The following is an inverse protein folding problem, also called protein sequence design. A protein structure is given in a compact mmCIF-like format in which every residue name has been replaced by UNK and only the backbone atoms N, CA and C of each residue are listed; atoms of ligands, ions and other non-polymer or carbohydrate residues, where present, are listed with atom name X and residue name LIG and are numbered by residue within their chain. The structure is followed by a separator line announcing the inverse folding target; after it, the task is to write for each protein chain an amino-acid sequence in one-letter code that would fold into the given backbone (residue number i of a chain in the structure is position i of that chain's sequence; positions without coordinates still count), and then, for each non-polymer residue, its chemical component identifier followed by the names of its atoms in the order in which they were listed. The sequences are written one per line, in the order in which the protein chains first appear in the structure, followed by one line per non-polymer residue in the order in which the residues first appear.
data_IF_092614207302
#
_entry.id   IF_092614207302
#
_cell.length_a   1.000
_cell.length_b   1.000
_cell.length_c   1.000
_cell.angle_alpha   90.00
_cell.angle_beta   90.00
_cell.angle_gamma   90.00
#
_symmetry.space_group_name_H-M   'P 1'
#
loop_
_entity.id
_entity.type
_entity.pdbx_description
1 polymer ?
#
# COMPACT_ATOMS: atom_id res chain seq x y z
N UNK A 1 -9.57 1.92 -24.01
CA UNK A 1 -8.84 0.97 -23.08
C UNK A 1 -7.56 0.06 -23.37
N UNK A 2 -7.16 1.83 -23.58
CA UNK A 2 -5.32 1.33 -24.03
C UNK A 2 -4.36 2.44 -23.39
N UNK A 3 -5.13 2.86 -22.09
CA UNK A 3 -3.75 3.95 -21.67
C UNK A 3 -3.63 3.47 -20.48
N UNK A 4 -4.37 2.56 -20.04
CA UNK A 4 -3.58 1.73 -18.83
C UNK A 4 -2.63 0.98 -18.68
N UNK A 5 -2.87 0.32 -20.20
CA UNK A 5 -1.61 -0.77 -20.04
C UNK A 5 -0.30 -0.05 -20.46
N UNK A 6 -0.50 0.62 -21.48
CA UNK A 6 1.14 1.58 -21.42
C UNK A 6 1.81 2.09 -20.33
N UNK A 7 0.69 3.01 -19.22
CA UNK A 7 1.79 2.79 -18.20
C UNK A 7 2.25 1.95 -17.42
N UNK A 8 1.68 0.71 -17.35
CA UNK A 8 2.59 -0.18 -16.91
C UNK A 8 3.98 -0.75 -17.03
N UNK A 9 4.07 0.06 -18.54
CA UNK A 9 5.53 -0.70 -18.88
C UNK A 9 6.59 -0.09 -17.90
N UNK A 10 7.16 -0.71 -16.87
CA UNK A 10 8.04 0.29 -15.82
C UNK A 10 8.13 0.07 -14.73
N UNK A 11 6.53 -0.24 -14.14
CA UNK A 11 6.60 -0.38 -12.81
C UNK A 11 6.77 -1.50 -12.18
N UNK A 12 7.52 -1.40 -10.97
CA UNK A 12 8.49 -1.90 -10.14
C UNK A 12 7.79 -2.74 -8.77
N UNK A 13 6.46 -1.72 -8.56
CA UNK A 13 6.17 -1.61 -7.47
C UNK A 13 4.23 -1.15 -7.53
N UNK A 14 3.49 -1.98 -7.50
CA UNK A 14 2.11 -1.52 -6.84
C UNK A 14 2.12 -1.39 -5.62
N UNK A 15 1.87 -0.32 -4.80
CA UNK A 15 1.22 -0.92 -3.17
C UNK A 15 -0.04 -0.38 -2.80
N UNK A 16 -0.95 -0.99 -2.54
CA UNK A 16 -2.05 -0.90 -1.94
C UNK A 16 -2.67 -0.92 -0.79
N UNK A 17 -3.67 -0.72 0.30
CA UNK A 17 -4.39 -0.43 1.23
C UNK A 17 -5.71 -0.60 1.05
N UNK A 18 -6.41 -1.72 1.40
CA UNK A 18 -7.55 -2.44 1.20
C UNK A 18 -8.19 -1.98 2.45
N UNK A 19 -9.43 -1.60 2.81
CA UNK A 19 -10.43 -1.71 3.97
C UNK A 19 -11.46 -2.08 3.68
N UNK A 20 -12.68 -2.70 4.59
CA UNK A 20 -13.97 -2.97 4.10
C UNK A 20 -14.25 -3.34 2.71
N UNK A 21 -12.69 -3.96 2.00
CA UNK A 21 -13.08 -4.62 0.72
C UNK A 21 -13.29 -3.77 -0.50
N UNK A 22 -12.74 -2.27 0.01
CA UNK A 22 -12.35 -1.04 -0.82
C UNK A 22 -11.23 -0.89 -0.63
N UNK A 23 -10.36 -0.40 -1.89
CA UNK A 23 -8.60 0.30 -2.04
C UNK A 23 -9.26 1.58 -1.45
N UNK A 24 -8.14 1.79 -0.76
CA UNK A 24 -8.52 3.77 0.13
C UNK A 24 -7.44 3.82 -0.43
N UNK A 25 -6.26 3.21 -0.81
CA UNK A 25 -5.16 4.20 -0.75
C UNK A 25 -4.36 2.95 -1.89
N UNK A 26 -3.45 3.75 -2.75
CA UNK A 26 -2.79 3.08 -3.64
C UNK A 26 -1.24 4.12 -4.75
N UNK A 27 -0.37 3.32 -4.45
CA UNK A 27 1.04 4.14 -4.78
C UNK A 27 1.90 3.35 -5.55
N UNK A 28 2.60 3.51 -6.17
CA UNK A 28 4.09 3.01 -7.25
C UNK A 28 5.22 3.07 -6.26
N UNK A 29 5.39 4.07 -5.41
CA UNK A 29 6.29 4.45 -4.81
C UNK A 29 6.12 4.20 -3.40
N UNK A 30 6.97 3.31 -2.51
CA UNK A 30 6.66 2.85 -0.81
C UNK A 30 6.54 4.36 -0.24
N UNK A 31 7.32 5.04 -0.37
CA UNK A 31 7.93 6.44 0.78
C UNK A 31 6.49 7.18 0.85
N UNK A 32 6.06 7.64 -0.77
CA UNK A 32 4.57 8.56 -1.08
C UNK A 32 3.23 7.66 -0.26
N UNK A 33 3.47 6.05 -0.91
CA UNK A 33 2.60 5.28 -0.25
C UNK A 33 2.07 5.18 1.08
N UNK A 34 3.37 5.03 1.74
CA UNK A 34 3.50 5.40 3.42
C UNK A 34 2.77 6.80 3.91
N UNK A 35 3.12 8.08 3.45
CA UNK A 35 2.71 9.22 3.76
C UNK A 35 1.34 9.35 3.65
N UNK A 36 0.58 8.99 2.13
CA UNK A 36 -0.64 9.04 2.16
C UNK A 36 -1.63 8.62 3.23
N UNK A 37 -0.97 7.39 3.57
CA UNK A 37 -1.71 6.18 4.59
C UNK A 37 -1.62 6.88 5.66
N UNK A 38 -0.28 7.52 6.40
CA UNK A 38 -0.33 8.03 7.27
C UNK A 38 -1.07 9.18 7.58
N UNK A 39 -1.56 9.80 6.11
CA UNK A 39 -2.82 10.76 6.24
C UNK A 39 -3.95 10.45 6.75
N UNK A 40 -4.27 9.17 6.24
CA UNK A 40 -5.22 8.64 6.28
C UNK A 40 -5.70 7.78 7.80
N UNK A 41 -4.50 7.72 8.33
CA UNK A 41 -4.61 6.68 9.52
C UNK A 41 -3.12 7.22 10.21
N UNK A 42 -3.77 8.11 11.21
CA UNK A 42 -2.31 8.98 12.03
C UNK A 42 -1.74 8.12 12.92
N UNK A 43 -2.23 6.94 13.70
CA UNK A 43 -2.04 5.92 13.88
C UNK A 43 -1.00 4.59 13.61
N UNK A 44 -0.31 5.24 11.84
CA UNK A 44 0.30 4.51 10.90
C UNK A 44 1.60 4.27 11.79
N UNK A 45 2.17 2.87 11.26
CA UNK A 45 3.73 2.61 11.42
C UNK A 45 4.39 3.35 9.95
N UNK A 46 5.69 3.67 10.59
CA UNK A 46 6.97 4.54 10.07
C UNK A 46 7.02 4.02 9.11
N UNK A 47 7.44 4.52 7.46
CA UNK A 47 8.31 3.45 6.77
C UNK A 47 9.19 2.38 6.75
N UNK A 48 9.95 2.50 7.52
CA UNK A 48 11.16 1.48 7.94
C UNK A 48 9.84 0.07 8.36
N UNK A 49 9.04 0.09 9.15
CA UNK A 49 7.98 -0.90 9.02
C UNK A 49 7.48 -1.51 8.19
N UNK A 50 7.05 -0.80 7.04
CA UNK A 50 6.04 -1.14 5.91
C UNK A 50 7.82 -1.37 5.24
N UNK A 51 8.54 -1.11 4.94
CA UNK A 51 10.05 -1.56 4.08
C UNK A 51 10.29 -2.86 4.84
N UNK A 52 10.28 -3.06 5.29
CA UNK A 52 10.60 -4.46 6.08
C UNK A 52 9.66 -5.75 5.99
N UNK A 53 8.59 -4.84 5.99
CA UNK A 53 7.26 -5.81 6.10
C UNK A 53 7.14 -6.19 4.58
N UNK A 54 6.92 -5.68 3.71
CA UNK A 54 7.13 -5.30 1.98
C UNK A 54 7.92 -6.62 1.41
N UNK A 55 9.38 -6.49 2.00
CA UNK A 55 10.33 -6.80 1.84
C UNK A 55 10.45 -8.92 2.34
N UNK A 56 9.45 -8.85 2.99
CA UNK A 56 9.21 -10.21 3.28
C UNK A 56 8.02 -10.68 2.83
N UNK A 57 6.80 -10.24 3.09
CA UNK A 57 5.58 -10.59 2.44
C UNK A 57 5.08 -9.38 1.39
N UNK A 58 4.37 -10.04 -0.09
CA UNK A 58 3.47 -9.44 -0.69
C UNK A 58 2.29 -9.61 0.06
N UNK A 59 1.57 -9.67 0.76
CA UNK A 59 0.00 -9.22 1.03
C UNK A 59 0.26 -9.55 2.69
N UNK A 60 -0.37 -8.87 3.69
CA UNK A 60 -0.58 -8.72 4.77
C UNK A 60 -1.22 -8.05 5.62
N UNK A 61 -2.13 -8.22 7.10
CA UNK A 61 -3.21 -7.37 7.71
C UNK A 61 -2.41 -6.85 8.57
N UNK A 62 -2.77 -5.64 8.87
CA UNK A 62 -2.88 -4.80 10.16
C UNK A 62 -3.82 -4.35 10.89
N UNK A 63 -4.17 -4.26 12.36
CA UNK A 63 -4.80 -3.71 13.14
C UNK A 63 -5.05 -2.72 13.36
N UNK A 64 -4.74 -1.82 13.11
CA UNK A 64 -4.60 -0.35 13.67
C UNK A 64 -5.61 0.45 14.22
N UNK A 65 -5.82 1.29 15.40
CA UNK A 65 -7.16 2.19 16.42
C UNK A 65 -8.61 1.01 16.10
N UNK A 66 -8.22 0.10 16.01
CA UNK A 66 -9.48 -1.31 16.17
C UNK A 66 -9.65 -1.92 14.48
N UNK A 67 -9.34 -0.95 13.52
CA UNK A 67 -9.52 -1.33 12.15
C UNK A 67 -8.86 -1.99 11.33
N UNK A 68 -8.95 -3.19 10.61
CA UNK A 68 -8.55 -3.58 9.94
C UNK A 68 -7.98 -3.33 8.66
N UNK A 69 -6.82 -3.71 8.25
CA UNK A 69 -6.33 -3.53 6.76
C UNK A 69 -5.76 -4.57 6.56
N UNK A 70 -5.64 -4.60 4.86
CA UNK A 70 -4.98 -5.42 4.22
C UNK A 70 -4.30 -4.64 3.43
N UNK A 71 -2.93 -5.30 3.57
CA UNK A 71 -2.18 -3.90 2.48
C UNK A 71 -1.70 -5.27 1.42
N UNK A 72 -1.33 -4.89 0.16
CA UNK A 72 -0.88 -5.47 -0.77
C UNK A 72 0.13 -5.00 -1.74
N UNK A 73 1.32 -6.12 -2.20
CA UNK A 73 2.27 -5.49 -3.47
C UNK A 73 2.08 -6.31 -4.65
N UNK A 74 1.01 -5.14 -5.66
CA UNK A 74 1.79 -6.09 -7.21
C UNK A 74 2.76 -5.44 -7.55
N UNK A 75 3.57 -6.23 -8.29
CA UNK A 75 4.87 -6.29 -9.25
C UNK A 75 5.65 -6.39 -8.00
#
# INVERSE_FOLDING_TARGET
MYIFVTMLQGLKALYIVIRNGEAICFETNLRAFVRKFEEIEGESRNFDFFYRKFKRERLFKLTLSGKEYTFQKLL
#
